data_IF_157772538340
#
_entry.id   IF_157772538340
#
_cell.length_a   1.000
_cell.length_b   1.000
_cell.length_c   1.000
_cell.angle_alpha   90.00
_cell.angle_beta   90.00
_cell.angle_gamma   90.00
#
_symmetry.space_group_name_H-M   'P 1'
#
loop_
_entity.id
_entity.type
_entity.pdbx_description
1 polymer ?
#
# COMPACT_ATOMS: atom_id res chain seq x y z
N UNK A 1 -9.14 -52.72 11.06
CA UNK A 1 -8.75 -51.42 11.58
C UNK A 1 -7.58 -50.73 10.53
N UNK A 2 -6.63 -51.54 10.49
CA UNK A 2 -5.44 -50.74 10.29
C UNK A 2 -5.48 -50.35 8.95
N UNK A 3 -6.64 -51.24 7.90
CA UNK A 3 -6.51 -50.33 6.39
C UNK A 3 -7.13 -49.14 6.11
N UNK A 4 -8.01 -48.64 7.09
CA UNK A 4 -8.28 -47.78 7.00
C UNK A 4 -7.61 -46.35 8.03
N UNK A 5 -6.92 -46.87 8.77
CA UNK A 5 -5.54 -46.02 9.50
C UNK A 5 -4.46 -45.58 8.23
N UNK A 6 -4.36 -46.97 7.35
CA UNK A 6 -3.29 -46.52 6.46
C UNK A 6 -3.82 -45.89 5.57
N UNK A 7 -5.18 -45.50 4.66
CA UNK A 7 -6.20 -44.85 4.10
C UNK A 7 -5.87 -43.65 4.50
N UNK A 8 -6.66 -43.08 5.38
CA UNK A 8 -6.25 -41.66 6.46
C UNK A 8 -4.90 -41.69 6.00
N UNK A 9 -3.72 -42.40 6.73
CA UNK A 9 -2.58 -41.76 6.65
C UNK A 9 -1.80 -41.03 5.61
N UNK A 10 -2.61 -41.81 4.57
CA UNK A 10 -1.86 -41.48 2.44
C UNK A 10 -2.38 -40.39 2.34
N UNK A 11 -4.17 -40.26 2.81
CA UNK A 11 -4.66 -39.39 2.30
C UNK A 11 -3.98 -37.44 3.03
N UNK A 12 -4.10 -37.91 4.48
CA UNK A 12 -2.70 -36.78 5.00
C UNK A 12 -1.66 -36.11 4.11
N UNK A 13 -0.85 -37.28 3.81
CA UNK A 13 0.26 -37.01 3.58
C UNK A 13 0.29 -36.29 2.02
N UNK A 14 -0.96 -37.05 0.92
CA UNK A 14 -1.38 -36.13 -0.28
C UNK A 14 -1.82 -34.57 0.01
N UNK A 15 -2.32 -34.55 1.10
CA UNK A 15 -2.97 -33.60 1.48
C UNK A 15 -1.72 -32.21 1.68
N UNK A 16 -0.96 -32.78 2.70
CA UNK A 16 0.06 -31.76 2.92
C UNK A 16 1.12 -31.39 1.99
N UNK A 17 0.99 -32.44 0.83
CA UNK A 17 2.02 -32.61 -0.26
C UNK A 17 1.70 -31.18 -1.18
N UNK A 18 0.54 -31.56 -1.33
CA UNK A 18 -0.62 -30.34 -2.30
C UNK A 18 -0.18 -28.80 -1.46
N UNK A 19 -0.09 -28.92 0.10
CA UNK A 19 -0.15 -27.63 0.43
C UNK A 19 1.05 -26.92 0.51
N UNK A 20 2.35 -27.93 0.54
CA UNK A 20 3.27 -27.50 0.51
C UNK A 20 4.18 -26.76 -0.96
N UNK A 21 3.18 -27.79 -1.89
CA UNK A 21 3.87 -27.19 -3.57
C UNK A 21 3.15 -25.87 -3.65
N UNK A 22 1.64 -25.94 -2.90
CA UNK A 22 1.12 -24.19 -2.89
C UNK A 22 2.02 -22.92 -2.23
N UNK A 23 2.58 -23.51 -1.39
CA UNK A 23 3.25 -22.04 -0.49
C UNK A 23 4.67 -22.32 -1.51
N UNK A 24 5.41 -22.93 -2.23
CA UNK A 24 6.45 -22.83 -2.93
C UNK A 24 6.58 -22.10 -3.90
N UNK A 25 5.37 -21.67 -4.49
CA UNK A 25 5.24 -20.77 -5.74
C UNK A 25 5.21 -19.32 -5.43
N UNK A 26 5.44 -18.78 -4.35
CA UNK A 26 5.70 -17.23 -3.36
C UNK A 26 7.10 -16.73 -3.74
N UNK A 27 7.83 -17.31 -4.90
CA UNK A 27 9.31 -16.57 -5.12
C UNK A 27 9.76 -16.81 -6.70
N UNK A 28 9.25 -16.01 -7.42
CA UNK A 28 9.93 -15.58 -8.42
C UNK A 28 11.63 -15.69 -8.39
N UNK A 29 11.94 -16.36 -8.13
CA UNK A 29 13.61 -16.87 -8.35
C UNK A 29 14.47 -15.95 -9.68
N UNK A 30 14.37 -14.82 -10.13
CA UNK A 30 15.32 -13.98 -10.95
C UNK A 30 16.55 -15.26 -10.79
N UNK A 31 16.73 -16.05 -12.07
CA UNK A 31 18.53 -16.19 -12.17
C UNK A 31 18.94 -15.21 -12.44
N UNK A 32 19.82 -14.80 -11.51
CA UNK A 32 20.98 -13.48 -11.90
C UNK A 32 21.80 -13.68 -13.00
N UNK A 33 21.72 -13.04 -14.16
CA UNK A 33 22.68 -13.54 -15.03
C UNK A 33 24.10 -12.46 -14.56
N UNK A 34 25.50 -13.21 -14.78
CA UNK A 34 26.23 -13.13 -14.21
C UNK A 34 27.01 -11.78 -14.94
N UNK A 35 27.36 -10.90 -14.38
CA UNK A 35 27.96 -10.12 -15.04
C UNK A 35 29.13 -10.12 -15.70
N UNK A 36 28.84 -9.57 -17.03
CA UNK A 36 30.06 -9.74 -18.43
C UNK A 36 29.79 -8.39 -18.91
N UNK A 37 30.51 -7.60 -18.51
CA UNK A 37 31.13 -6.63 -20.22
C UNK A 37 32.90 -5.42 -19.30
N UNK A 38 33.48 -6.31 -19.78
CA UNK A 38 34.89 -5.87 -19.47
C UNK A 38 34.56 -4.51 -20.68
N UNK A 39 35.32 -3.00 -20.37
CA UNK A 39 35.44 -2.03 -21.54
C UNK A 39 34.74 -0.86 -21.30
N UNK A 40 35.53 -0.25 -20.82
CA UNK A 40 35.37 1.24 -21.46
C UNK A 40 33.46 2.21 -20.66
N UNK A 41 33.81 2.29 -19.22
CA UNK A 41 32.77 3.20 -18.70
C UNK A 41 32.25 4.27 -19.28
N UNK A 42 31.67 4.23 -20.46
CA UNK A 42 31.04 5.54 -20.78
C UNK A 42 29.65 5.87 -20.57
N UNK A 43 29.45 6.86 -19.52
CA UNK A 43 28.15 6.76 -18.45
C UNK A 43 26.92 6.91 -19.89
N UNK A 44 26.76 7.14 -21.23
CA UNK A 44 26.09 6.92 -21.99
C UNK A 44 25.47 6.23 -22.32
N UNK A 45 25.76 4.56 -21.80
CA UNK A 45 25.30 3.44 -22.12
C UNK A 45 24.84 2.24 -20.74
N UNK A 46 25.04 2.98 -19.80
CA UNK A 46 24.01 2.16 -18.82
C UNK A 46 23.03 2.00 -19.09
N UNK A 47 22.09 0.76 -18.47
CA UNK A 47 20.82 0.70 -18.34
C UNK A 47 20.28 2.09 -17.54
N UNK A 48 20.00 2.67 -18.25
CA UNK A 48 19.15 4.13 -17.75
C UNK A 48 18.08 3.30 -16.25
N UNK A 49 18.44 3.64 -15.25
CA UNK A 49 17.67 3.24 -13.97
C UNK A 49 16.27 4.13 -14.37
N UNK A 50 15.39 3.44 -14.02
CA UNK A 50 13.64 3.37 -14.91
C UNK A 50 13.10 5.13 -14.02
N UNK A 51 14.28 5.60 -13.57
CA UNK A 51 14.16 6.71 -13.09
C UNK A 51 15.36 7.50 -12.29
N UNK A 52 15.79 8.89 -13.68
CA UNK A 52 17.39 9.42 -13.20
C UNK A 52 15.94 10.57 -12.25
N UNK A 53 16.39 10.38 -10.60
CA UNK A 53 16.36 11.28 -9.63
C UNK A 53 14.86 11.68 -9.08
N UNK A 54 14.54 10.50 -8.68
CA UNK A 54 13.43 10.07 -7.84
C UNK A 54 13.98 9.67 -6.52
N UNK A 55 14.22 10.03 -5.40
CA UNK A 55 14.48 9.98 -4.09
C UNK A 55 13.74 10.43 -3.75
N UNK A 56 12.70 9.42 -2.87
CA UNK A 56 11.37 9.61 -2.48
C UNK A 56 11.59 10.68 -1.19
N UNK A 57 10.64 11.35 -0.95
CA UNK A 57 11.04 12.54 0.62
C UNK A 57 10.99 12.18 1.30
N UNK A 58 11.38 12.29 2.59
CA UNK A 58 11.19 12.32 3.89
C UNK A 58 9.92 11.59 4.35
N UNK A 59 10.30 10.45 4.88
CA UNK A 59 9.41 9.32 5.25
C UNK A 59 8.38 8.22 4.11
N UNK A 60 9.24 8.76 3.06
CA UNK A 60 8.54 7.77 2.22
C UNK A 60 9.25 7.22 1.06
N UNK A 61 8.66 6.05 0.24
CA UNK A 61 8.93 5.25 -0.19
C UNK A 61 8.63 4.63 -1.58
N UNK A 62 9.63 4.44 -2.65
CA UNK A 62 9.16 4.49 -4.01
C UNK A 62 8.65 2.84 -4.11
N UNK A 63 7.32 2.40 -4.34
CA UNK A 63 6.18 1.47 -4.81
C UNK A 63 6.17 1.40 -5.76
N UNK A 64 6.07 0.10 -6.47
CA UNK A 64 5.80 -0.26 -7.63
C UNK A 64 3.94 -0.66 -7.89
N UNK A 65 3.26 -0.34 -8.49
CA UNK A 65 2.03 -0.51 -9.09
C UNK A 65 1.32 -1.18 -7.36
N UNK A 66 0.64 0.16 -6.80
CA UNK A 66 0.13 0.20 -6.02
C UNK A 66 -1.09 0.96 -5.95
N UNK A 67 -2.29 0.31 -5.53
CA UNK A 67 -3.72 1.11 -5.35
C UNK A 67 -3.60 2.84 -4.80
N UNK A 68 -3.97 3.49 -5.87
CA UNK A 68 -3.76 4.93 -5.48
C UNK A 68 -4.67 5.56 -4.22
N UNK A 69 -5.80 4.57 -3.82
CA UNK A 69 -6.46 4.88 -2.19
C UNK A 69 -6.18 3.99 -1.38
N UNK A 70 -5.31 2.83 -1.31
CA UNK A 70 -4.95 1.64 -0.56
C UNK A 70 -3.12 1.28 -0.26
N UNK A 71 -2.22 2.24 -1.34
CA UNK A 71 -0.98 2.03 -1.37
C UNK A 71 -0.57 2.97 0.48
N UNK A 72 -1.61 3.69 0.42
CA UNK A 72 -1.19 4.75 1.73
C UNK A 72 -2.26 4.38 3.15
N UNK A 73 -1.50 5.12 3.88
CA UNK A 73 -2.59 5.53 5.01
C UNK A 73 -2.60 7.04 5.23
N UNK A 74 -3.86 7.94 5.16
CA UNK A 74 -4.29 8.63 5.67
C UNK A 74 -4.82 9.23 7.04
N UNK A 75 -3.81 10.67 7.41
CA UNK A 75 -4.34 11.07 8.99
C UNK A 75 -5.74 11.38 9.07
N UNK A 76 -6.94 11.14 7.98
CA UNK A 76 -7.98 11.06 7.95
C UNK A 76 -8.92 10.17 8.51
N UNK A 77 -8.38 8.75 7.98
CA UNK A 77 -8.06 7.57 8.79
C UNK A 77 -8.15 7.21 10.68
N UNK A 78 -7.36 8.31 10.82
CA UNK A 78 -6.88 7.73 12.47
C UNK A 78 -8.23 8.22 13.19
N UNK A 79 -9.09 8.75 12.56
CA UNK A 79 -10.13 9.79 12.91
C UNK A 79 -11.74 9.05 12.88
N UNK A 80 -11.95 8.72 11.95
CA UNK A 80 -12.89 7.76 11.11
C UNK A 80 -13.45 6.54 12.00
N UNK A 81 -14.54 6.29 12.39
CA UNK A 81 -15.08 5.04 13.16
C UNK A 81 -14.19 3.67 12.83
N UNK A 82 -14.18 2.59 13.55
CA UNK A 82 -13.03 2.10 13.44
C UNK A 82 -13.75 0.92 12.52
N UNK A 83 -15.29 1.13 12.69
CA UNK A 83 -15.78 -0.46 12.00
C UNK A 83 -16.44 -0.02 10.14
N UNK A 84 -15.56 0.94 9.28
CA UNK A 84 -15.15 1.03 8.36
C UNK A 84 -14.23 0.88 7.48
N UNK A 85 -14.81 -0.07 6.66
CA UNK A 85 -13.73 -1.00 5.65
C UNK A 85 -13.25 0.66 4.10
N UNK A 86 -12.52 -0.02 4.27
CA UNK A 86 -11.26 1.33 3.21
C UNK A 86 -11.77 0.35 1.94
N UNK A 87 -12.41 1.44 1.04
CA UNK A 87 -12.72 0.91 -0.36
C UNK A 87 -11.94 1.34 -1.28
N UNK A 88 -11.17 0.32 -1.67
CA UNK A 88 -9.67 0.49 -2.14
C UNK A 88 -9.73 0.39 -4.15
N UNK A 89 -9.40 1.54 -4.79
CA UNK A 89 -9.25 1.29 -6.00
C UNK A 89 -8.45 0.36 -6.40
N UNK A 90 -8.68 -0.45 -7.98
CA UNK A 90 -7.75 -1.67 -8.19
C UNK A 90 -6.77 -1.13 -9.20
N UNK A 91 -6.42 0.13 -9.02
CA UNK A 91 -5.39 0.77 -10.11
C UNK A 91 -3.82 0.53 -9.98
N UNK A 92 -2.89 0.72 -10.75
CA UNK A 92 -1.43 0.15 -10.66
C UNK A 92 -0.69 1.38 -10.49
N UNK A 93 -0.72 2.08 -9.81
CA UNK A 93 0.61 3.53 -9.68
C UNK A 93 1.28 2.96 -9.16
N UNK A 94 2.76 3.72 -9.87
CA UNK A 94 4.25 3.36 -9.35
C UNK A 94 4.38 5.12 -8.92
N UNK A 95 4.70 5.50 -7.58
CA UNK A 95 4.93 7.18 -7.10
C UNK A 95 5.74 6.63 -5.57
N UNK A 96 6.13 7.76 -5.50
CA UNK A 96 6.33 7.62 -3.67
C UNK A 96 5.16 7.51 -3.03
N UNK A 97 5.09 6.43 -2.05
CA UNK A 97 3.77 6.37 -1.14
C UNK A 97 4.67 6.42 0.37
N UNK A 98 3.70 6.81 1.32
CA UNK A 98 3.84 7.15 2.94
C UNK A 98 4.70 5.56 3.12
N UNK A 99 5.66 5.65 3.52
CA UNK A 99 6.70 4.17 4.57
C UNK A 99 5.62 3.86 5.74
N UNK A 100 5.92 2.93 5.75
CA UNK A 100 4.65 1.93 6.99
C UNK A 100 4.97 2.92 8.56
N UNK A 101 4.12 2.71 8.99
CA UNK A 101 3.95 4.09 10.56
C UNK A 101 4.04 5.73 10.04
N UNK A 102 3.77 5.47 9.23
CA UNK A 102 3.79 6.84 8.53
C UNK A 102 1.94 7.00 7.40
N UNK A 103 1.85 8.75 7.84
CA UNK A 103 0.82 8.91 6.91
C UNK A 103 0.63 10.24 6.32
N UNK A 104 -0.32 10.07 5.12
CA UNK A 104 -0.40 11.50 4.66
C UNK A 104 -1.27 12.42 5.52
N UNK A 105 -0.66 13.93 5.49
CA UNK A 105 -1.59 14.86 5.93
C UNK A 105 -2.59 15.40 4.31
N UNK A 106 -3.10 16.41 5.02
CA UNK A 106 -3.61 17.43 3.96
C UNK A 106 -2.95 18.25 3.45
N UNK A 107 -1.47 18.47 3.55
CA UNK A 107 -0.43 19.10 2.64
C UNK A 107 0.23 18.13 1.98
N UNK A 108 -0.01 16.84 1.55
CA UNK A 108 0.83 15.95 0.78
C UNK A 108 2.07 15.54 1.69
N UNK A 109 2.25 15.09 3.13
CA UNK A 109 3.98 15.19 3.58
C UNK A 109 3.27 14.03 4.57
N UNK A 110 4.10 12.83 4.72
CA UNK A 110 4.41 11.87 5.27
C UNK A 110 4.58 12.01 6.72
N UNK A 111 3.86 12.15 7.58
CA UNK A 111 3.66 12.59 9.36
C UNK A 111 3.60 11.60 9.89
N UNK A 112 4.21 11.77 11.15
CA UNK A 112 3.74 10.26 12.33
C UNK A 112 2.36 10.42 12.76
N UNK A 113 1.78 9.53 13.04
CA UNK A 113 0.44 9.30 14.14
C UNK A 113 0.39 10.19 14.49
N UNK A 114 1.25 10.77 15.50
CA UNK A 114 0.98 12.08 17.11
C UNK A 114 1.18 13.78 15.63
N UNK A 115 1.33 13.43 14.85
CA UNK A 115 1.69 14.56 13.80
C UNK A 115 0.39 15.05 13.10
N UNK A 116 -0.46 13.93 12.51
CA UNK A 116 -2.23 14.32 12.78
C UNK A 116 -2.74 14.92 13.36
N UNK A 117 -3.43 16.26 12.58
CA UNK A 117 -4.23 17.08 13.11
C UNK A 117 -5.64 16.73 13.41
N UNK A 118 -6.58 16.57 14.15
CA UNK A 118 -8.02 15.79 14.09
C UNK A 118 -8.39 17.11 13.24
N UNK A 119 -9.09 16.84 12.02
CA UNK A 119 -9.83 17.78 11.45
C UNK A 119 -10.91 18.41 12.71
N UNK A 120 -10.95 19.42 12.43
CA UNK A 120 -12.12 20.45 12.95
C UNK A 120 -13.37 20.06 12.63
N UNK A 121 -14.14 20.15 13.09
CA UNK A 121 -15.81 19.68 12.92
C UNK A 121 -15.87 20.44 12.03
N UNK A 122 -16.70 20.14 10.90
CA UNK A 122 -17.38 21.20 9.56
C UNK A 122 -17.93 21.99 10.65
N UNK A 123 -17.79 23.48 10.36
CA UNK A 123 -18.52 24.78 10.86
C UNK A 123 -19.90 24.02 10.53
N UNK A 124 -21.30 24.03 11.65
CA UNK A 124 -22.47 23.93 11.28
C UNK A 124 -22.94 25.15 10.52
N UNK A 125 -23.68 25.01 9.81
CA UNK A 125 -24.28 25.99 8.84
C UNK A 125 -24.81 26.94 9.88
N UNK A 126 -24.71 28.19 9.89
CA UNK A 126 -25.25 28.92 11.30
C UNK A 126 -26.80 29.53 10.08
N UNK A 127 -27.80 28.94 10.90
CA UNK A 127 -29.39 29.12 10.82
C UNK A 127 -29.48 30.33 10.42
N UNK A 128 -29.25 30.97 9.14
CA UNK A 128 -29.81 31.74 8.14
C UNK A 128 -31.10 32.12 8.82
N UNK A 129 -31.06 33.25 10.08
CA UNK A 129 -32.47 33.96 10.42
C UNK A 129 -33.45 34.55 8.89
N UNK A 130 -34.07 33.93 9.05
CA UNK A 130 -35.58 33.58 7.84
C UNK A 130 -35.69 35.41 8.95
N UNK A 131 -35.38 36.40 8.01
CA UNK A 131 -35.66 37.93 8.07
C UNK A 131 -37.25 38.01 8.25
N UNK A 132 -37.78 37.89 9.41
CA UNK A 132 -39.26 37.86 9.57
C UNK A 132 -39.94 39.26 8.94
N UNK A 133 -40.49 38.82 7.35
CA UNK A 133 -41.44 39.91 7.06
C UNK A 133 -42.20 41.21 7.73
N UNK A 134 -41.41 42.17 7.54
CA UNK A 134 -41.92 43.57 7.97
C UNK A 134 -43.93 43.35 7.56
N UNK A 135 -44.80 43.14 8.53
CA UNK A 135 -46.34 43.29 8.17
C UNK A 135 -46.26 44.80 8.08
N UNK A 136 -47.13 44.64 6.96
CA UNK A 136 -47.80 45.57 6.24
C UNK A 136 -49.15 46.74 7.62
#
# INVERSE_FOLDING_TARGET
>A
MAKIATACILVVLALCAVVLLASAQASPQALGAPYGVSGYSNQYWGPRPPYPGRRCGRNQVYLKCQSSSCGERRCSELFHRPNRPRICTADCVSRCFCRSGFFRNRRGRCVSRRQCRKPLPAPVPFPRRVSAGRPE
#
